data_IF_911638601543
#
_entry.id   IF_911638601543
#
_cell.length_a   1.000
_cell.length_b   1.000
_cell.length_c   1.000
_cell.angle_alpha   90.00
_cell.angle_beta   90.00
_cell.angle_gamma   90.00
#
_symmetry.space_group_name_H-M   'P 1'
#
loop_
_entity.id
_entity.type
_entity.pdbx_description
1 polymer ?
#
# COMPACT_ATOMS: atom_id res chain seq x y z
N UNK A 1 20.40 -4.12 7.88
CA UNK A 1 19.10 -3.65 7.35
C UNK A 1 17.83 -3.96 8.60
N UNK A 2 17.57 -4.96 8.60
CA UNK A 2 16.70 -5.29 9.63
C UNK A 2 16.46 -4.75 10.92
N UNK A 3 17.94 -4.65 11.76
CA UNK A 3 18.13 -4.37 13.08
C UNK A 3 18.07 -2.73 12.91
N UNK A 4 18.65 -1.96 11.63
CA UNK A 4 18.32 -0.48 11.95
C UNK A 4 16.90 -0.46 11.46
N UNK A 5 15.42 -0.89 10.98
CA UNK A 5 14.69 -0.69 11.10
C UNK A 5 13.85 -0.90 12.20
N UNK A 6 14.69 -1.99 13.12
CA UNK A 6 13.76 -1.97 14.23
C UNK A 6 14.58 -0.37 15.07
N UNK A 7 15.86 -0.22 14.77
CA UNK A 7 16.28 0.83 16.09
C UNK A 7 15.44 1.94 15.22
N UNK A 8 15.18 2.59 13.72
CA UNK A 8 14.65 3.66 13.76
C UNK A 8 13.84 4.49 14.37
N UNK A 9 14.14 5.74 14.59
CA UNK A 9 13.16 6.67 14.87
C UNK A 9 13.07 7.78 13.79
N UNK A 10 12.06 8.39 13.72
CA UNK A 10 12.00 9.70 12.91
C UNK A 10 12.51 10.64 13.78
N UNK A 11 13.62 11.91 12.70
CA UNK A 11 14.37 12.58 13.72
C UNK A 11 13.56 13.78 13.77
N UNK A 12 12.31 13.92 13.70
CA UNK A 12 11.10 15.01 14.17
C UNK A 12 10.78 14.78 15.41
N UNK A 13 10.35 15.08 16.82
CA UNK A 13 9.88 14.87 17.73
C UNK A 13 8.04 15.25 17.23
N UNK A 14 7.42 16.15 16.74
CA UNK A 14 6.52 16.01 15.98
C UNK A 14 6.06 14.94 15.07
N UNK A 15 6.53 13.95 14.29
CA UNK A 15 6.32 13.13 13.43
C UNK A 15 7.06 11.66 14.52
N UNK A 16 5.70 10.92 14.89
CA UNK A 16 5.14 9.51 15.87
C UNK A 16 6.05 8.41 14.84
N UNK A 17 5.36 8.62 13.88
CA UNK A 17 6.12 6.97 12.94
C UNK A 17 5.63 7.91 11.32
N UNK A 18 6.77 7.03 10.60
CA UNK A 18 6.46 7.08 8.91
C UNK A 18 5.36 6.47 8.48
N UNK A 19 4.78 7.37 8.08
CA UNK A 19 3.40 6.29 7.31
C UNK A 19 3.76 5.89 6.07
N UNK A 20 3.47 4.55 5.46
CA UNK A 20 3.67 4.55 4.50
C UNK A 20 2.26 3.94 3.34
N UNK A 21 1.87 4.42 2.75
CA UNK A 21 0.70 4.10 2.10
C UNK A 21 0.52 3.04 0.91
N UNK A 22 0.20 1.88 0.87
CA UNK A 22 -0.38 0.83 -0.49
C UNK A 22 -0.98 1.38 -1.52
N UNK A 23 -0.95 2.06 -2.47
CA UNK A 23 -1.82 1.74 -3.25
C UNK A 23 -1.60 0.73 -4.61
N UNK A 24 -2.43 0.28 -5.40
CA UNK A 24 -2.34 -0.83 -6.68
C UNK A 24 -3.92 -1.30 -6.85
N UNK A 25 -3.67 -1.99 -8.03
CA UNK A 25 -4.68 -2.85 -8.31
C UNK A 25 -5.58 -3.77 -7.32
N UNK A 26 -6.78 -4.38 -7.39
CA UNK A 26 -7.76 -5.13 -7.04
C UNK A 26 -6.67 -6.55 -6.61
N UNK A 27 -6.37 -7.83 -6.06
CA UNK A 27 -5.52 -8.58 -6.20
C UNK A 27 -4.08 -8.70 -6.31
N UNK A 28 -3.28 -6.98 -6.05
CA UNK A 28 -2.02 -7.01 -6.82
C UNK A 28 -1.51 -7.35 -5.26
N UNK A 29 -2.01 -7.60 -3.98
CA UNK A 29 -1.48 -8.20 -3.04
C UNK A 29 -0.65 -7.24 -1.81
N UNK A 30 -1.62 -6.07 -2.00
CA UNK A 30 -1.25 -5.26 -0.95
C UNK A 30 -0.78 -5.43 0.45
N UNK A 31 -2.37 -6.19 0.98
CA UNK A 31 -2.57 -6.34 2.38
C UNK A 31 -1.64 -8.25 2.64
N UNK A 32 -1.85 -8.29 1.81
CA UNK A 32 -0.41 -9.81 1.96
C UNK A 32 0.89 -8.93 2.21
N UNK A 33 1.14 -8.37 1.22
CA UNK A 33 2.56 -7.41 1.86
C UNK A 33 2.59 -6.85 3.02
N UNK A 34 1.46 -6.66 3.71
CA UNK A 34 1.61 -5.78 4.83
C UNK A 34 2.17 -6.51 5.97
N UNK A 35 1.00 -8.63 5.66
CA UNK A 35 1.34 -9.15 6.75
C UNK A 35 2.42 -9.52 6.36
N UNK A 36 3.27 -10.07 5.19
CA UNK A 36 4.58 -10.18 5.04
C UNK A 36 5.94 -9.69 5.54
N UNK A 37 5.25 -8.22 5.68
CA UNK A 37 6.34 -7.47 6.59
C UNK A 37 6.13 -7.60 8.18
N UNK A 38 4.75 -7.87 8.53
CA UNK A 38 4.35 -8.06 9.90
C UNK A 38 4.79 -9.04 10.41
N UNK A 39 4.76 -10.11 9.46
CA UNK A 39 5.47 -11.81 9.73
C UNK A 39 7.07 -11.25 10.07
N UNK A 40 7.61 -10.79 9.26
CA UNK A 40 9.05 -10.66 9.74
C UNK A 40 9.31 -10.04 10.97
N UNK A 41 8.72 -9.32 11.58
CA UNK A 41 8.74 -8.13 12.15
C UNK A 41 8.24 -9.51 13.70
N UNK A 42 7.40 -9.58 13.72
CA UNK A 42 6.82 -10.84 14.57
C UNK A 42 7.94 -11.99 14.35
N UNK A 43 8.31 -12.55 13.96
CA UNK A 43 9.36 -13.89 13.89
C UNK A 43 8.13 -15.44 13.87
N UNK A 44 6.61 -14.61 13.30
CA UNK A 44 5.64 -15.69 13.09
C UNK A 44 4.53 -15.34 11.85
N UNK A 45 4.14 -16.14 11.70
CA UNK A 45 2.98 -15.96 10.30
C UNK A 45 1.71 -14.86 11.22
N UNK A 46 1.90 -13.87 10.52
CA UNK A 46 0.22 -12.95 10.86
C UNK A 46 -0.55 -12.56 9.55
N UNK A 47 -2.08 -12.54 10.26
CA UNK A 47 -2.95 -12.49 8.92
C UNK A 47 -4.09 -11.11 8.91
N UNK A 48 -3.22 -10.12 9.85
CA UNK A 48 -3.90 -9.01 10.18
C UNK A 48 -4.32 -8.36 8.87
N UNK A 49 -3.90 -8.21 8.21
CA UNK A 49 -4.30 -7.42 7.12
C UNK A 49 -5.00 -8.58 6.42
N UNK A 50 -6.51 -8.65 5.87
CA UNK A 50 -7.58 -9.45 4.82
C UNK A 50 -7.41 -9.30 3.53
N UNK A 51 -6.72 -10.18 3.36
CA UNK A 51 -6.25 -10.60 1.76
C UNK A 51 -6.85 -11.81 1.21
N UNK A 52 -7.68 -11.65 0.21
CA UNK A 52 -8.25 -12.23 -0.66
C UNK A 52 -8.34 -12.08 -2.12
N UNK A 53 -7.50 -13.54 -2.46
CA UNK A 53 -6.75 -13.69 -3.85
C UNK A 53 -7.41 -14.23 -4.94
N UNK A 54 -9.11 -14.15 -4.74
CA UNK A 54 -10.15 -15.38 -5.25
C UNK A 54 -10.82 -14.17 -5.51
N UNK A 55 -11.19 -13.07 -5.20
CA UNK A 55 -12.76 -12.23 -5.12
C UNK A 55 -12.27 -11.77 -6.48
N UNK A 56 -13.27 -11.45 -7.23
CA UNK A 56 -13.06 -10.44 -8.73
C UNK A 56 -13.51 -8.92 -8.22
N UNK A 57 -13.63 -8.81 -6.84
CA UNK A 57 -13.91 -7.23 -6.34
C UNK A 57 -12.96 -6.96 -4.92
N UNK A 58 -12.36 -5.73 -4.76
CA UNK A 58 -12.21 -5.25 -3.68
C UNK A 58 -12.03 -6.01 -2.41
N UNK A 59 -11.23 -6.84 -1.94
CA UNK A 59 -11.43 -7.42 -0.25
C UNK A 59 -11.34 -5.85 0.69
N UNK A 60 -10.36 -5.14 0.74
CA UNK A 60 -10.45 -4.12 1.24
C UNK A 60 -10.95 -3.49 0.93
N UNK A 61 -11.98 -2.89 1.69
CA UNK A 61 -13.19 -2.03 1.99
C UNK A 61 -12.91 -0.46 2.34
N UNK A 62 -12.21 -0.60 3.59
CA UNK A 62 -12.00 0.15 4.70
C UNK A 62 -9.99 0.73 4.30
N UNK A 63 -10.06 2.03 4.63
CA UNK A 63 -8.83 2.71 4.91
C UNK A 63 -8.80 2.21 6.55
N UNK A 64 -7.56 1.65 6.25
CA UNK A 64 -6.70 1.15 7.57
C UNK A 64 -5.36 0.96 7.99
N UNK A 65 -4.95 1.26 8.90
CA UNK A 65 -3.55 1.55 9.12
C UNK A 65 -3.29 0.49 10.37
N UNK A 66 -2.21 -0.22 10.22
CA UNK A 66 -1.47 -1.48 10.22
C UNK A 66 0.04 -0.96 11.20
N UNK A 67 -0.05 -1.07 12.42
CA UNK A 67 1.03 -0.48 13.03
C UNK A 67 1.62 -2.46 13.07
N UNK A 68 2.91 -1.96 13.52
CA UNK A 68 3.66 -2.76 13.62
C UNK A 68 4.80 -3.05 15.24
N UNK A 69 3.99 -4.25 15.99
CA UNK A 69 4.29 -3.81 17.27
C UNK A 69 5.88 -4.59 17.45
N UNK A 70 6.21 -4.20 18.89
CA UNK A 70 7.89 -4.23 18.93
C UNK A 70 7.43 -4.88 20.25
N UNK A 71 8.02 -6.73 19.82
CA UNK A 71 7.84 -7.78 20.72
C UNK A 71 8.92 -7.45 21.99
N UNK A 72 10.02 -6.97 21.52
CA UNK A 72 10.94 -6.51 22.84
C UNK A 72 10.34 -5.51 24.16
N UNK A 73 9.61 -4.64 23.77
CA UNK A 73 8.94 -4.05 24.71
C UNK A 73 7.52 -3.94 24.54
N UNK A 74 6.85 -4.32 25.75
CA UNK A 74 5.44 -4.70 25.36
C UNK A 74 4.39 -3.44 25.31
N UNK A 75 3.53 -3.08 24.45
CA UNK A 75 2.65 -2.13 24.52
C UNK A 75 3.22 -1.00 23.38
N UNK A 76 4.67 -1.37 22.72
CA UNK A 76 5.24 -0.34 21.73
C UNK A 76 5.71 -0.74 20.86
N UNK A 77 5.36 0.04 20.03
CA UNK A 77 5.69 -0.32 18.40
C UNK A 77 6.59 0.19 17.68
N UNK A 78 7.09 -0.02 16.40
CA UNK A 78 8.08 0.64 15.42
C UNK A 78 7.35 1.83 14.90
N UNK A 79 8.47 2.90 14.45
CA UNK A 79 7.95 4.14 13.90
C UNK A 79 7.81 4.16 12.42
N UNK A 80 7.21 3.20 11.80
CA UNK A 80 6.33 3.39 10.64
C UNK A 80 5.76 2.60 10.74
N UNK A 81 4.05 3.01 10.01
CA UNK A 81 3.05 2.40 9.75
C UNK A 81 1.99 2.02 8.38
N UNK A 82 1.80 1.43 8.00
CA UNK A 82 1.35 0.85 6.83
C UNK A 82 -0.16 1.17 6.67
N UNK A 83 -0.95 1.95 5.37
CA UNK A 83 -2.04 2.28 5.43
C UNK A 83 -2.19 1.12 4.48
N UNK A 84 -3.20 0.07 4.08
CA UNK A 84 -4.17 -0.39 3.08
C UNK A 84 -4.95 0.17 2.76
N UNK A 85 -5.48 0.39 1.37
CA UNK A 85 -6.73 1.20 0.54
C UNK A 85 -7.11 -0.15 0.58
N UNK A 86 -8.46 0.23 -0.53
CA UNK A 86 -9.10 -0.38 -1.61
C UNK A 86 -8.12 -0.21 -2.63
N UNK A 87 -8.88 -1.79 -3.42
CA UNK A 87 -7.71 -1.39 -4.67
C UNK A 87 -8.38 -0.58 -5.82
N UNK A 88 -7.34 -0.36 -6.79
CA UNK A 88 -7.77 0.40 -8.15
C UNK A 88 -8.33 -0.54 -8.86
N UNK A 89 -9.47 -0.06 -9.51
CA UNK A 89 -10.31 -0.96 -10.85
C UNK A 89 -9.99 -0.29 -11.97
N UNK A 90 -9.94 -0.65 -13.35
CA UNK A 90 -10.40 -0.29 -14.21
C UNK A 90 -11.83 0.66 -14.75
N UNK A 91 -12.72 -0.61 -14.39
CA UNK A 91 -13.83 0.14 -14.23
C UNK A 91 -14.08 1.70 -13.25
N UNK A 92 -15.14 3.00 -13.80
CA UNK A 92 -15.13 4.17 -13.11
C UNK A 92 -15.94 3.61 -11.72
N UNK A 93 -16.76 2.16 -11.44
CA UNK A 93 -17.25 2.23 -11.10
C UNK A 93 -16.70 0.53 -10.40
N UNK A 94 -16.20 0.49 -9.15
CA UNK A 94 -15.81 -1.08 -8.40
C UNK A 94 -14.42 -0.70 -7.40
N UNK A 95 -13.76 0.31 -8.21
CA UNK A 95 -12.44 0.61 -7.05
C UNK A 95 -11.88 1.77 -6.20
N UNK A 96 -11.26 1.86 -5.27
CA UNK A 96 -10.91 2.97 -4.67
C UNK A 96 -10.61 4.79 -5.86
N UNK A 97 -11.58 5.90 -5.46
CA UNK A 97 -11.17 6.76 -6.04
C UNK A 97 -9.92 7.40 -6.00
N UNK A 98 -9.69 7.66 -7.44
CA UNK A 98 -8.24 8.57 -7.27
C UNK A 98 -8.03 9.32 -5.88
N UNK A 99 -9.14 10.73 -5.84
CA UNK A 99 -9.46 11.39 -5.04
C UNK A 99 -8.86 11.35 -3.69
N UNK A 100 -9.48 9.96 -3.22
CA UNK A 100 -9.30 9.44 -2.24
C UNK A 100 -7.86 8.77 -1.60
N UNK A 101 -7.34 8.31 -2.46
CA UNK A 101 -5.70 8.00 -2.30
C UNK A 101 -5.22 9.70 -2.20
N UNK A 102 -5.29 10.74 -3.29
CA UNK A 102 -4.95 11.88 -2.85
C UNK A 102 -5.44 12.79 -1.22
N UNK A 103 -6.45 12.19 -1.08
CA UNK A 103 -6.83 13.01 0.07
C UNK A 103 -5.78 12.13 1.22
N UNK A 104 -5.78 10.39 0.77
CA UNK A 104 -5.25 9.96 2.26
C UNK A 104 -3.33 10.31 2.14
N UNK A 105 -2.50 10.25 0.99
CA UNK A 105 -1.39 11.41 0.78
C UNK A 105 -1.49 12.34 1.34
N UNK A 106 -2.56 13.51 1.67
CA UNK A 106 -2.38 14.79 2.18
C UNK A 106 -2.79 14.45 3.65
N UNK A 107 -3.04 13.39 4.73
CA UNK A 107 -3.58 13.05 5.60
C UNK A 107 -4.95 13.42 6.00
N UNK A 108 -5.60 13.52 4.83
CA UNK A 108 -7.37 14.29 5.30
C UNK A 108 -8.34 12.81 5.58
N UNK A 109 -7.97 11.47 5.57
CA UNK A 109 -8.47 10.04 5.83
C UNK A 109 -8.19 9.86 7.34
N UNK A 110 -9.10 9.59 7.60
CA UNK A 110 -9.44 9.15 9.25
C UNK A 110 -9.34 7.49 9.00
N UNK A 111 -8.79 6.65 10.17
CA UNK A 111 -8.72 5.12 10.19
C UNK A 111 -10.07 4.58 10.41
N UNK A 112 -10.67 3.70 9.90
CA UNK A 112 -11.82 3.07 9.44
C UNK A 112 -12.51 3.60 8.51
N UNK A 113 -12.51 4.49 7.93
CA UNK A 113 -13.29 5.39 6.33
C UNK A 113 -13.19 4.35 5.61
N UNK A 114 -14.76 3.85 5.09
CA UNK A 114 -15.45 3.12 4.35
C UNK A 114 -15.18 3.77 3.07
N UNK A 115 -14.76 2.91 1.91
CA UNK A 115 -14.26 3.77 0.62
C UNK A 115 -16.22 3.72 -0.10
N UNK A 116 -16.22 4.68 -0.84
CA UNK A 116 -17.30 4.41 -1.72
C UNK A 116 -17.53 4.56 -2.98
N UNK A 117 -16.98 3.60 -4.00
CA UNK A 117 -16.67 3.56 -5.23
C UNK A 117 -17.30 4.42 -6.32
N UNK A 118 -18.87 5.35 -5.68
CA UNK A 118 -19.54 5.84 -6.46
C UNK A 118 -18.93 7.46 -6.75
N UNK A 119 -18.73 8.08 -5.18
CA UNK A 119 -18.22 8.90 -4.77
C UNK A 119 -16.98 9.40 -3.65
N UNK A 120 -15.92 10.41 -4.24
CA UNK A 120 -14.60 10.33 -2.91
C UNK A 120 -15.53 10.92 -1.78
N UNK A 121 -14.40 10.25 -1.05
CA UNK A 121 -14.85 11.32 0.27
C UNK A 121 -14.86 12.93 0.30
N UNK A 122 -15.71 13.26 0.96
CA UNK A 122 -16.42 15.23 1.14
C UNK A 122 -15.20 15.19 2.09
N UNK A 123 -15.49 16.25 2.64
CA UNK A 123 -14.96 17.17 3.71
C UNK A 123 -16.43 17.59 4.51
N UNK A 124 -17.59 17.29 4.05
CA UNK A 124 -18.49 17.22 5.24
C UNK A 124 -18.47 15.68 5.94
N UNK A 125 -17.59 14.70 5.45
CA UNK A 125 -17.43 13.51 6.12
C UNK A 125 -17.06 13.49 7.35
N UNK A 126 -17.76 12.74 8.40
CA UNK A 126 -17.10 12.72 9.71
C UNK A 126 -15.72 11.93 9.88
N UNK A 127 -14.88 11.01 8.89
CA UNK A 127 -14.30 10.45 8.59
C UNK A 127 -13.03 11.21 8.46
N UNK A 128 -13.65 12.67 7.44
CA UNK A 128 -12.83 13.79 6.97
C UNK A 128 -11.66 14.15 8.00
N UNK A 129 -10.17 14.57 7.74
CA UNK A 129 -9.23 15.16 8.67
C UNK A 129 -9.28 16.60 8.12
N UNK A 130 -9.63 17.32 8.63
CA UNK A 130 -9.72 18.95 8.34
C UNK A 130 -8.17 19.55 8.39
N UNK A 131 -7.66 18.87 9.27
CA UNK A 131 -6.47 19.22 9.85
C UNK A 131 -5.34 18.71 9.72
N UNK A 132 -5.04 17.89 9.01
CA UNK A 132 -4.12 17.05 9.45
C UNK A 132 -2.78 17.24 9.61
N UNK A 133 -2.31 16.58 10.83
CA UNK A 133 -0.76 16.52 11.26
C UNK A 133 0.38 15.95 10.71
N UNK A 134 1.49 16.32 11.01
CA UNK A 134 2.75 15.35 10.15
C UNK A 134 2.46 14.32 9.94
N UNK A 135 1.65 13.61 11.46
CA UNK A 135 1.95 12.34 11.24
C UNK A 135 1.11 11.40 10.75
N UNK A 136 -0.53 12.20 10.27
CA UNK A 136 -1.19 11.87 9.20
C UNK A 136 -0.89 11.95 7.80
N UNK A 137 -0.02 13.12 7.58
CA UNK A 137 0.31 12.61 6.01
C UNK A 137 1.30 11.46 6.10
N UNK A 138 1.19 11.24 4.31
CA UNK A 138 1.89 10.31 4.10
C UNK A 138 3.24 10.53 3.62
N UNK A 139 4.37 9.82 3.98
CA UNK A 139 6.18 10.00 3.79
C UNK A 139 6.40 8.82 2.72
N UNK A 140 5.85 7.89 2.33
CA UNK A 140 5.93 7.26 1.02
C UNK A 140 4.93 6.62 0.34
N UNK A 141 4.86 6.48 -0.92
CA UNK A 141 3.72 5.46 -1.17
C UNK A 141 4.86 4.74 -1.92
N UNK A 142 3.91 3.67 -2.23
CA UNK A 142 4.53 1.76 -2.43
C UNK A 142 3.43 1.73 -3.17
N UNK A 143 3.56 1.62 -4.88
CA UNK A 143 2.58 1.02 -5.71
C UNK A 143 2.73 -0.03 -5.93
N UNK A 144 2.03 -1.07 -5.71
CA UNK A 144 1.59 -3.02 -5.46
C UNK A 144 1.15 -2.89 -7.08
N UNK A 145 2.23 -4.04 -7.26
CA UNK A 145 1.80 -4.13 -9.09
C UNK A 145 2.02 -6.02 -9.28
N UNK A 146 1.02 -6.71 -9.67
CA UNK A 146 0.93 -7.99 -9.66
C UNK A 146 1.41 -8.08 -11.34
N UNK A 147 2.95 -8.41 -11.75
CA UNK A 147 3.42 -9.55 -12.52
C UNK A 147 2.61 -10.23 -13.51
N UNK A 148 2.29 -11.15 -13.16
CA UNK A 148 0.93 -11.77 -13.98
C UNK A 148 0.11 -11.15 -14.37
N UNK A 149 -0.25 -10.04 -14.36
CA UNK A 149 -1.45 -9.12 -14.50
C UNK A 149 -1.10 -7.47 -15.60
N UNK A 150 0.36 -7.47 -15.49
CA UNK A 150 0.83 -6.62 -16.52
C UNK A 150 0.17 -6.13 -17.63
N UNK A 151 0.10 -7.24 -18.34
CA UNK A 151 -0.59 -7.01 -19.65
C UNK A 151 -1.72 -6.81 -20.02
N UNK A 152 -2.57 -6.99 -19.06
CA UNK A 152 -4.21 -6.86 -18.82
C UNK A 152 -4.27 -5.35 -18.57
N UNK A 153 -3.65 -4.73 -18.14
CA UNK A 153 -3.62 -3.25 -16.85
C UNK A 153 -3.64 -1.85 -18.23
N UNK A 154 -5.21 -2.09 -18.62
CA UNK A 154 -5.51 -0.91 -19.57
C UNK A 154 -5.31 0.61 -19.11
N UNK A 155 -5.18 1.13 -20.22
CA UNK A 155 -5.02 2.97 -20.30
C UNK A 155 -5.41 3.73 -19.18
N UNK A 156 -7.28 3.41 -18.52
CA UNK A 156 -7.35 3.62 -17.66
C UNK A 156 -6.39 3.60 -16.06
N UNK A 157 -6.42 2.42 -16.29
CA UNK A 157 -5.42 2.30 -14.93
C UNK A 157 -3.93 2.86 -14.47
N UNK A 158 -3.34 2.78 -16.15
CA UNK A 158 -2.54 3.51 -16.26
C UNK A 158 -2.38 5.30 -15.79
N UNK A 159 -3.30 5.50 -16.41
CA UNK A 159 -3.80 7.55 -16.13
C UNK A 159 -4.24 7.18 -14.68
N UNK A 160 -5.03 6.83 -13.99
CA UNK A 160 -5.13 6.64 -12.20
C UNK A 160 -3.74 6.51 -11.87
N UNK A 161 -3.13 5.33 -12.28
CA UNK A 161 -1.47 5.51 -11.44
C UNK A 161 -1.06 6.71 -11.57
N UNK A 162 -0.69 7.33 -12.81
CA UNK A 162 0.22 8.44 -12.78
C UNK A 162 -0.80 9.87 -11.95
N UNK A 163 -1.42 9.72 -12.37
CA UNK A 163 -2.21 10.73 -11.55
C UNK A 163 -1.88 10.91 -10.19
N UNK A 164 -2.10 9.82 -9.18
CA UNK A 164 -1.37 9.67 -7.77
C UNK A 164 0.09 9.53 -8.02
N UNK A 165 0.99 9.45 -8.45
CA UNK A 165 2.23 9.78 -8.70
C UNK A 165 2.46 11.37 -9.57
N UNK A 166 2.01 12.20 -10.31
CA UNK A 166 1.90 13.21 -10.22
C UNK A 166 1.96 14.01 -8.94
N UNK A 167 0.67 13.61 -8.22
CA UNK A 167 0.57 14.36 -6.89
C UNK A 167 1.06 14.01 -5.97
N UNK A 168 2.14 12.96 -5.65
CA UNK A 168 2.65 12.40 -5.07
C UNK A 168 3.97 12.88 -5.06
N UNK A 169 4.67 13.53 -6.44
CA UNK A 169 6.14 14.21 -7.43
C UNK A 169 5.50 15.43 -6.18
N UNK A 170 4.70 16.25 -6.73
CA UNK A 170 4.15 17.59 -6.27
C UNK A 170 4.43 17.71 -4.36
N UNK A 171 4.06 16.73 -3.81
CA UNK A 171 3.97 16.75 -2.77
C UNK A 171 5.63 16.28 -1.72
N UNK A 172 6.52 15.93 -2.60
CA UNK A 172 7.68 15.24 -2.69
C UNK A 172 7.45 14.33 -1.87
N UNK A 173 6.85 13.26 -2.11
CA UNK A 173 6.73 12.04 -1.33
C UNK A 173 7.12 11.40 -2.06
N UNK A 174 8.59 10.78 -1.81
CA UNK A 174 8.90 9.30 -2.38
C UNK A 174 7.87 8.31 -2.73
N UNK A 175 8.33 7.42 -4.16
CA UNK A 175 7.74 6.42 -4.65
C UNK A 175 8.41 5.16 -4.88
N UNK A 176 8.17 4.06 -4.60
CA UNK A 176 8.33 2.74 -4.84
C UNK A 176 7.72 2.07 -5.24
N UNK A 177 7.87 1.07 -6.23
CA UNK A 177 7.22 -0.10 -6.71
C UNK A 177 7.52 -1.06 -6.11
N UNK A 178 6.73 -1.99 -6.07
CA UNK A 178 6.72 -3.57 -5.34
C UNK A 178 5.78 -4.24 -6.60
N UNK A 179 6.93 -5.29 -7.11
CA UNK A 179 6.20 -6.28 -8.10
C UNK A 179 5.96 -7.58 -7.65
N UNK A 180 4.49 -8.25 -7.57
CA UNK A 180 4.59 -9.29 -6.84
C UNK A 180 3.77 -10.15 -7.88
N UNK A 181 3.63 -11.73 -7.34
CA UNK A 181 3.33 -12.78 -8.45
C UNK A 181 4.26 -13.05 -9.80
N UNK A 182 5.80 -12.51 -9.19
CA UNK A 182 6.71 -12.72 -10.26
C UNK A 182 6.92 -14.54 -10.44
N UNK A 183 6.65 -14.97 -10.13
CA UNK A 183 6.37 -16.28 -9.92
C UNK A 183 5.17 -16.97 -10.97
N UNK A 184 3.99 -16.06 -10.83
CA UNK A 184 2.95 -16.03 -11.79
C UNK A 184 3.55 -15.85 -13.34
N UNK A 185 3.86 -15.02 -13.62
CA UNK A 185 4.44 -14.44 -14.25
C UNK A 185 5.42 -15.25 -15.27
N UNK A 186 6.65 -16.07 -14.95
CA UNK A 186 7.29 -16.61 -15.43
C UNK A 186 7.43 -17.98 -14.84
N UNK A 187 7.47 -18.62 -15.95
CA UNK A 187 7.86 -20.15 -15.26
C UNK A 187 9.32 -20.46 -15.15
N UNK A 188 10.55 -19.63 -15.08
CA UNK A 188 11.74 -19.70 -14.75
C UNK A 188 11.46 -19.25 -13.46
N UNK A 189 10.40 -18.41 -12.98
CA UNK A 189 10.90 -17.64 -11.88
C UNK A 189 9.88 -18.83 -10.72
N UNK A 190 8.67 -19.44 -11.39
CA UNK A 190 7.92 -20.31 -10.71
C UNK A 190 8.71 -21.68 -10.26
N UNK A 191 9.69 -22.32 -11.29
CA UNK A 191 10.75 -23.14 -10.56
C UNK A 191 11.38 -22.78 -9.90
N UNK A 192 11.79 -22.25 -9.99
CA UNK A 192 13.25 -21.68 -8.49
C UNK A 192 12.82 -20.19 -8.74
N UNK A 193 12.58 -19.67 -7.34
CA UNK A 193 12.61 -18.46 -6.86
C UNK A 193 13.67 -17.64 -7.14
N UNK A 194 14.58 -18.30 -6.80
CA UNK A 194 15.75 -17.75 -6.43
C UNK A 194 16.48 -17.49 -8.51
N UNK A 195 16.15 -17.34 -9.06
CA UNK A 195 16.55 -16.79 -10.46
C UNK A 195 15.53 -15.48 -11.12
N UNK A 196 14.56 -15.12 -9.98
CA UNK A 196 13.68 -13.71 -10.26
C UNK A 196 14.98 -12.46 -10.96
N UNK A 197 16.34 -12.67 -10.27
CA UNK A 197 17.09 -11.81 -10.62
C UNK A 197 18.14 -11.97 -11.78
N UNK A 198 17.67 -12.95 -12.55
CA UNK A 198 18.15 -13.92 -13.56
C UNK A 198 17.04 -13.54 -15.10
N UNK A 199 15.70 -13.78 -14.15
CA UNK A 199 14.64 -14.20 -15.52
C UNK A 199 15.14 -12.70 -16.60
N UNK A 200 15.49 -13.09 -17.72
CA UNK A 200 15.42 -11.57 -18.91
C UNK A 200 13.61 -10.96 -18.67
N UNK A 201 12.79 -12.16 -18.82
CA UNK A 201 11.48 -11.39 -18.64
C UNK A 201 11.37 -10.68 -17.51
N UNK A 202 11.34 -10.89 -16.48
CA UNK A 202 10.98 -9.96 -14.91
C UNK A 202 11.84 -8.90 -15.44
N UNK A 203 13.31 -8.82 -15.79
CA UNK A 203 14.03 -7.67 -15.70
C UNK A 203 12.84 -6.55 -16.84
N UNK A 204 12.79 -6.93 -17.92
CA UNK A 204 11.98 -6.28 -18.99
C UNK A 204 10.52 -5.60 -18.56
N UNK A 205 9.83 -6.18 -18.02
CA UNK A 205 8.58 -5.85 -17.04
C UNK A 205 9.49 -4.60 -16.40
#
# INVERSE_FOLDING_TARGET
MLKELKDFTPGDQNLPALRILLNGQVGAGKSSFINSINSIFQGHITTEALADGTGGTSFTKTYKTYTIENRSVPGSSYAFVFNDVMGLEAAERGGVQVDDIISALKGHIKDGYKFNPDTPLSERDLYYNHCPSWGDKVHCIVTVVAADRLAIMDNEMVQKQRRIREVASELDIPQVAVLTRVDEACPLVKKDLRKIYRSRYIKEL
#
